data_IF_363479284086
#
_entry.id   IF_363479284086
#
_cell.length_a   1.000
_cell.length_b   1.000
_cell.length_c   1.000
_cell.angle_alpha   90.00
_cell.angle_beta   90.00
_cell.angle_gamma   90.00
#
_symmetry.space_group_name_H-M   'P 1'
#
loop_
_entity.id
_entity.type
_entity.pdbx_description
1 polymer ?
#
# COMPACT_ATOMS: atom_id res chain seq x y z
N UNK A 1 -10.70 -13.10 -8.15
CA UNK A 1 -10.05 -14.53 -8.82
C UNK A 1 -9.51 -15.69 -7.57
N UNK A 2 -9.57 -16.64 -7.83
CA UNK A 2 -9.33 -17.66 -6.99
C UNK A 2 -7.96 -17.53 -7.77
N UNK A 3 -6.79 -17.50 -6.83
CA UNK A 3 -5.19 -17.56 -7.09
C UNK A 3 -4.07 -16.80 -7.32
N UNK A 4 -4.63 -15.35 -6.97
CA UNK A 4 -3.51 -14.65 -7.04
C UNK A 4 -3.84 -13.12 -5.72
N UNK A 5 -3.33 -13.42 -4.86
CA UNK A 5 -3.58 -12.32 -3.54
C UNK A 5 -2.02 -11.17 -3.53
N UNK A 6 -2.71 -10.27 -2.83
CA UNK A 6 -1.66 -9.44 -2.27
C UNK A 6 -0.14 -9.66 -2.37
N UNK A 7 -0.06 -10.87 -1.53
CA UNK A 7 1.24 -11.56 -1.49
C UNK A 7 1.99 -12.07 -2.43
N UNK A 8 1.24 -12.28 -3.45
CA UNK A 8 1.70 -13.20 -4.54
C UNK A 8 2.33 -12.01 -5.68
N UNK A 9 1.80 -11.17 -5.78
CA UNK A 9 2.04 -9.40 -6.30
C UNK A 9 3.63 -8.69 -5.55
N UNK A 10 2.94 -8.81 -4.32
CA UNK A 10 4.85 -8.57 -3.89
C UNK A 10 5.85 -9.33 -4.24
N UNK A 11 5.39 -11.17 -4.08
CA UNK A 11 6.87 -12.21 -4.17
C UNK A 11 6.91 -11.50 -5.63
N UNK A 12 6.32 -11.17 -6.61
CA UNK A 12 6.37 -11.68 -8.16
C UNK A 12 7.46 -10.17 -8.70
N UNK A 13 7.19 -8.94 -7.81
CA UNK A 13 8.07 -7.99 -7.84
C UNK A 13 9.34 -8.53 -7.23
N UNK A 14 9.40 -8.94 -6.01
CA UNK A 14 10.66 -9.19 -5.32
C UNK A 14 11.38 -10.19 -6.14
N UNK A 15 10.89 -11.21 -6.65
CA UNK A 15 11.53 -12.04 -8.11
C UNK A 15 11.87 -11.39 -8.99
N UNK A 16 11.70 -10.54 -9.27
CA UNK A 16 12.10 -9.54 -10.72
C UNK A 16 13.02 -8.55 -10.27
N UNK A 17 12.94 -7.44 -9.08
CA UNK A 17 13.78 -6.98 -8.63
C UNK A 17 15.38 -7.13 -7.81
N UNK A 18 14.87 -8.92 -7.26
CA UNK A 18 15.93 -9.13 -6.39
C UNK A 18 15.42 -8.55 -4.58
N UNK A 19 16.13 -9.13 -4.24
CA UNK A 19 16.27 -9.15 -2.17
C UNK A 19 17.08 -7.93 -1.89
N UNK A 20 17.32 -7.03 -3.36
CA UNK A 20 18.66 -5.98 -2.54
C UNK A 20 18.29 -4.85 -3.81
N UNK A 21 16.75 -5.13 -4.05
CA UNK A 21 16.43 -4.09 -5.34
C UNK A 21 15.68 -3.18 -4.93
N UNK A 22 15.52 -2.79 -3.82
CA UNK A 22 15.00 -1.61 -2.82
C UNK A 22 16.50 -0.71 -1.68
N UNK A 23 17.21 -1.46 -2.00
CA UNK A 23 18.63 -0.94 -0.83
C UNK A 23 18.91 0.63 -1.27
N UNK A 24 18.78 1.29 0.06
CA UNK A 24 18.73 2.88 0.13
C UNK A 24 17.79 3.47 -0.22
N UNK A 25 16.41 3.07 -0.72
CA UNK A 25 15.48 3.14 -1.48
C UNK A 25 13.85 2.95 -1.05
N UNK A 26 13.38 3.98 -1.16
CA UNK A 26 11.79 3.34 -1.05
C UNK A 26 11.12 2.90 -2.13
N UNK A 27 10.55 2.17 -1.57
CA UNK A 27 9.50 1.61 -3.17
C UNK A 27 7.86 1.85 -2.76
N UNK A 28 7.69 2.78 -4.05
CA UNK A 28 6.01 2.95 -4.28
C UNK A 28 5.70 2.05 -5.33
N UNK A 29 4.50 1.67 -4.51
CA UNK A 29 3.54 0.66 -5.36
C UNK A 29 2.31 1.21 -6.12
N UNK A 30 2.48 1.05 -7.54
CA UNK A 30 1.52 1.70 -7.97
C UNK A 30 0.96 0.89 -9.29
N UNK A 31 -0.42 1.53 -10.12
CA UNK A 31 -1.22 0.78 -10.74
C UNK A 31 -2.44 0.20 -10.44
N UNK A 32 -3.46 -0.20 -11.61
CA UNK A 32 -4.50 -0.92 -11.16
C UNK A 32 -4.70 -2.18 -10.52
N UNK A 33 -3.48 -2.99 -10.79
CA UNK A 33 -3.32 -4.01 -9.74
C UNK A 33 -3.39 -3.88 -7.91
N UNK A 34 -2.53 -3.00 -7.68
CA UNK A 34 -2.29 -2.27 -6.79
C UNK A 34 -3.67 -1.28 -6.25
N UNK A 35 -4.51 -0.89 -6.80
CA UNK A 35 -5.87 0.12 -6.36
C UNK A 35 -6.20 -1.02 -6.10
N UNK A 36 -6.53 -1.94 -7.12
CA UNK A 36 -7.55 -3.13 -6.81
C UNK A 36 -7.81 -3.53 -5.15
N UNK A 37 -6.90 -3.49 -4.83
CA UNK A 37 -6.54 -4.27 -3.25
C UNK A 37 -7.29 -3.51 -2.78
N UNK A 38 -7.93 -4.17 -1.51
CA UNK A 38 -8.30 -3.52 -0.36
C UNK A 38 -7.12 -3.26 0.87
N UNK A 39 -7.61 -2.73 1.70
CA UNK A 39 -6.06 -1.91 2.68
C UNK A 39 -5.78 -3.15 3.05
N UNK A 40 -5.95 -4.08 3.60
CA UNK A 40 -5.37 -5.06 4.16
C UNK A 40 -4.36 -5.60 2.92
N UNK A 41 -4.75 -5.44 1.92
CA UNK A 41 -4.03 -6.55 0.65
C UNK A 41 -3.02 -5.04 0.60
N UNK A 42 -2.79 -3.75 0.36
CA UNK A 42 -2.02 -2.85 0.09
C UNK A 42 -0.88 -2.83 1.93
N UNK A 43 -1.43 -2.90 2.67
CA UNK A 43 -0.25 -3.17 4.13
C UNK A 43 0.39 -4.31 3.76
N UNK A 44 -0.25 -5.78 2.94
CA UNK A 44 0.74 -6.21 2.83
C UNK A 44 1.56 -6.12 2.16
N UNK A 45 1.32 -5.74 0.74
CA UNK A 45 2.39 -4.96 0.02
C UNK A 45 3.41 -4.28 0.43
N UNK A 46 2.99 -3.28 1.28
CA UNK A 46 4.27 -2.37 2.07
C UNK A 46 4.73 -2.93 2.98
N UNK A 47 3.96 -3.66 3.59
CA UNK A 47 5.42 -4.72 4.72
C UNK A 47 6.06 -5.49 4.00
N UNK A 48 5.71 -6.22 2.93
CA UNK A 48 6.97 -7.00 2.22
C UNK A 48 7.77 -6.30 0.98
N UNK A 49 7.67 -4.75 1.30
CA UNK A 49 8.84 -3.74 0.87
C UNK A 49 9.94 -4.67 1.34
N UNK A 50 10.69 -4.72 2.65
CA UNK A 50 11.52 -4.93 3.53
C UNK A 50 12.36 -6.18 2.34
N UNK A 51 11.72 -7.55 2.32
CA UNK A 51 12.07 -8.05 1.70
C UNK A 51 12.77 -8.04 0.33
N UNK A 52 12.10 -6.77 -0.38
CA UNK A 52 12.96 -6.19 -1.53
C UNK A 52 14.36 -5.33 -1.33
N UNK A 53 14.30 -4.80 0.25
CA UNK A 53 15.45 -4.82 0.67
C UNK A 53 15.18 -3.45 1.14
N UNK A 54 14.35 -2.48 0.83
CA UNK A 54 13.74 -1.32 0.99
C UNK A 54 13.28 -0.72 2.23
N UNK A 55 14.07 0.66 2.29
CA UNK A 55 13.64 1.30 3.66
C UNK A 55 12.32 1.30 4.32
N UNK A 56 11.42 1.54 3.32
CA UNK A 56 10.15 1.43 3.49
C UNK A 56 8.90 1.15 2.09
N UNK A 57 7.84 0.61 2.19
CA UNK A 57 7.24 0.68 1.29
C UNK A 57 5.70 1.63 1.55
N UNK A 58 5.03 2.27 0.17
CA UNK A 58 4.00 3.02 0.33
C UNK A 58 3.26 2.86 -0.72
N UNK A 59 1.99 3.10 -0.50
CA UNK A 59 0.75 3.27 -1.86
C UNK A 59 0.22 4.43 -1.57
N UNK A 60 0.40 5.27 -2.63
CA UNK A 60 -0.68 6.56 -2.47
C UNK A 60 -1.87 6.78 -2.42
N UNK A 61 -2.24 7.75 -1.74
CA UNK A 61 -4.07 7.26 -0.95
C UNK A 61 -4.92 7.32 -2.01
N UNK A 62 -6.41 6.48 -1.92
CA UNK A 62 -6.92 7.14 -2.38
C UNK A 62 -8.43 6.58 -2.00
N UNK A 63 -9.76 6.80 -2.44
CA UNK A 63 -10.87 6.40 -1.63
C UNK A 63 -10.81 5.15 -0.99
N UNK A 64 -10.40 4.13 -1.12
CA UNK A 64 -9.84 2.67 -0.79
C UNK A 64 -9.57 2.88 0.78
N UNK A 65 -8.51 3.98 0.59
CA UNK A 65 -7.62 4.53 1.79
C UNK A 65 -8.38 5.19 2.30
N UNK A 66 -9.13 5.91 2.05
CA UNK A 66 -9.91 7.01 2.90
C UNK A 66 -11.07 6.62 3.44
N UNK A 67 -11.55 5.41 3.38
CA UNK A 67 -12.56 4.79 3.70
C UNK A 67 -12.31 4.35 4.53
N UNK A 68 -11.09 3.36 4.57
CA UNK A 68 -10.59 2.66 5.45
C UNK A 68 -10.25 3.48 7.22
N UNK A 69 -9.38 4.47 6.56
CA UNK A 69 -8.93 5.59 7.64
C UNK A 69 -10.20 5.65 8.26
N UNK A 70 -11.27 6.46 7.84
CA UNK A 70 -12.55 7.84 8.60
C UNK A 70 -13.38 6.23 9.35
N UNK A 71 -13.39 4.71 9.33
CA UNK A 71 -13.64 4.01 10.44
C UNK A 71 -12.91 4.00 11.41
N UNK A 72 -11.83 4.46 11.20
CA UNK A 72 -10.81 4.05 12.79
C UNK A 72 -11.65 5.33 13.66
N UNK A 73 -11.22 4.91 14.89
CA UNK A 73 -11.40 5.73 16.15
C UNK A 73 -11.07 6.73 16.31
N UNK A 74 -9.74 7.04 15.66
CA UNK A 74 -8.69 8.36 15.86
C UNK A 74 -8.89 9.08 14.91
N UNK A 75 -9.87 8.52 13.84
CA UNK A 75 -9.91 9.30 12.32
C UNK A 75 -10.28 10.76 12.77
N UNK A 76 -10.09 11.87 12.18
CA UNK A 76 -10.60 13.15 11.88
C UNK A 76 -12.15 13.15 11.42
N UNK A 77 -12.95 13.86 12.19
CA UNK A 77 -14.53 13.60 11.78
C UNK A 77 -14.68 15.45 11.42
N UNK A 78 -16.14 15.38 10.48
CA UNK A 78 -16.67 16.51 10.15
C UNK A 78 -15.88 17.50 9.67
N UNK A 79 -15.93 18.61 9.34
CA UNK A 79 -14.91 19.85 8.58
C UNK A 79 -13.50 19.05 8.77
N UNK A 80 -12.80 18.49 9.79
CA UNK A 80 -11.73 17.99 9.46
C UNK A 80 -11.08 17.00 8.83
N UNK A 81 -11.79 16.06 8.89
CA UNK A 81 -12.23 15.13 7.71
C UNK A 81 -12.32 15.51 6.12
N UNK A 82 -12.73 16.28 6.46
CA UNK A 82 -13.22 17.07 4.64
C UNK A 82 -11.74 17.78 4.24
N UNK A 83 -10.85 18.55 5.02
CA UNK A 83 -9.87 19.31 4.88
C UNK A 83 -8.50 18.26 5.15
N UNK A 84 -8.92 17.71 5.90
CA UNK A 84 -7.51 16.18 5.23
C UNK A 84 -7.51 15.38 4.25
N UNK A 85 -8.80 15.08 3.78
CA UNK A 85 -8.96 14.74 2.11
C UNK A 85 -8.32 15.59 0.91
N UNK A 86 -8.77 16.55 1.09
CA UNK A 86 -8.33 18.19 -0.11
C UNK A 86 -6.59 18.26 -0.26
N UNK A 87 -6.59 17.88 1.12
CA UNK A 87 -4.68 18.46 0.81
C UNK A 87 -3.46 16.99 0.26
#
# INVERSE_FOLDING_TARGET
ALGCSAKDIVLAIIGKIGTAGGTGHVIESAGDAIRALDMAGRMTVCNMSIEGGARAGMVAPDQTTFDYVCTRSLAPKGEARERAIEY
#
